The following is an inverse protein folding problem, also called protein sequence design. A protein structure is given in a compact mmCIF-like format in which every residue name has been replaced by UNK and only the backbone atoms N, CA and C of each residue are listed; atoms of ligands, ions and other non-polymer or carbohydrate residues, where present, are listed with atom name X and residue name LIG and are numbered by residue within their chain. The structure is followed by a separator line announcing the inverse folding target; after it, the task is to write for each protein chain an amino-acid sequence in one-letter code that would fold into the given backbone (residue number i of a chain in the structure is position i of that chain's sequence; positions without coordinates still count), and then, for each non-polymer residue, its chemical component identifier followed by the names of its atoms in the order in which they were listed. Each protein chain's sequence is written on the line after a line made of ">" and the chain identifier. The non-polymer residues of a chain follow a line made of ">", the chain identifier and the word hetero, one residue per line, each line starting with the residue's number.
data_IF_808908646215
#
_entry.id   IF_808908646215
#
_cell.length_a   1.000
_cell.length_b   1.000
_cell.length_c   1.000
_cell.angle_alpha   90.00
_cell.angle_beta   90.00
_cell.angle_gamma   90.00
#
_symmetry.space_group_name_H-M   'P 1'
#
loop_
_entity.id
_entity.type
_entity.pdbx_description
1 polymer ?
#
# COMPACT_ATOMS: atom_id res chain seq x y z
N UNK A 1 19.08 19.14 18.35
CA UNK A 1 19.55 17.97 19.64
C UNK A 1 17.99 17.57 20.08
N UNK A 2 17.49 16.14 19.84
CA UNK A 2 17.17 15.30 20.46
C UNK A 2 16.76 14.91 21.65
N UNK A 3 16.69 14.84 22.91
CA UNK A 3 17.37 14.00 24.11
C UNK A 3 16.20 13.43 24.78
N UNK A 4 15.61 11.62 24.25
CA UNK A 4 14.94 11.15 25.04
C UNK A 4 15.55 10.35 25.87
N UNK A 5 15.17 9.81 27.24
CA UNK A 5 15.38 8.92 28.74
C UNK A 5 14.13 7.81 28.37
N UNK A 6 14.63 6.83 28.62
CA UNK A 6 13.61 6.07 29.01
C UNK A 6 13.76 5.50 30.27
N UNK A 7 12.73 4.89 31.04
CA UNK A 7 12.22 4.51 32.46
C UNK A 7 13.53 3.85 32.81
N UNK A 8 14.50 3.09 32.17
CA UNK A 8 15.27 2.20 32.53
C UNK A 8 16.68 3.07 33.15
N UNK A 9 16.51 4.39 32.80
CA UNK A 9 18.01 5.32 32.91
C UNK A 9 18.34 5.34 31.18
N UNK A 10 18.24 4.82 30.23
CA UNK A 10 19.32 4.64 29.46
C UNK A 10 18.90 6.24 28.87
N UNK A 11 19.68 7.40 27.96
CA UNK A 11 19.39 8.35 27.48
C UNK A 11 19.72 8.27 26.20
N UNK A 12 19.07 8.77 25.43
CA UNK A 12 19.30 8.88 23.52
C UNK A 12 19.37 9.72 23.35
N UNK A 13 20.92 10.59 22.37
CA UNK A 13 20.70 11.15 21.72
C UNK A 13 20.68 11.59 20.28
N UNK A 14 19.77 12.78 19.82
CA UNK A 14 19.81 12.36 18.11
C UNK A 14 20.25 14.06 17.82
N UNK A 15 20.76 14.07 16.56
CA UNK A 15 21.72 15.06 16.10
C UNK A 15 21.99 14.55 14.23
N UNK A 16 21.48 15.89 14.02
CA UNK A 16 21.07 15.94 12.27
C UNK A 16 22.42 16.31 11.72
N UNK A 17 22.88 15.99 10.70
CA UNK A 17 23.91 16.72 9.95
C UNK A 17 24.15 16.48 8.26
N UNK A 18 25.01 17.08 7.46
CA UNK A 18 25.15 17.05 6.15
C UNK A 18 25.03 15.18 5.85
N UNK A 19 24.88 14.37 6.70
CA UNK A 19 25.14 12.96 6.27
C UNK A 19 24.16 12.01 6.97
N UNK A 20 22.81 12.41 7.48
CA UNK A 20 21.48 12.30 7.71
C UNK A 20 21.69 12.29 9.36
N UNK A 21 20.49 11.47 10.04
CA UNK A 21 20.38 11.46 11.29
C UNK A 21 21.17 10.25 12.10
N UNK A 22 22.01 10.56 13.41
CA UNK A 22 22.86 9.88 13.92
C UNK A 22 22.04 9.88 15.41
N UNK A 23 21.77 8.31 16.02
CA UNK A 23 21.26 8.45 17.60
C UNK A 23 23.05 7.78 17.94
N UNK A 24 23.00 8.53 19.38
CA UNK A 24 23.95 8.28 20.69
C UNK A 24 23.56 7.60 21.57
N UNK A 25 24.08 6.40 22.37
CA UNK A 25 23.43 6.32 24.09
C UNK A 25 24.74 7.27 24.52
N UNK A 26 23.78 7.91 25.80
CA UNK A 26 24.99 8.68 26.49
C UNK A 26 24.28 7.72 28.02
N UNK A 27 25.42 6.63 28.31
CA UNK A 27 25.81 6.11 29.86
C UNK A 27 25.98 6.77 30.87
N UNK A 28 25.12 6.96 31.83
CA UNK A 28 26.02 7.68 33.17
C UNK A 28 26.37 6.83 34.36
N UNK A 29 27.83 7.19 34.80
CA UNK A 29 27.85 6.45 36.08
C UNK A 29 27.55 6.70 37.22
N UNK A 30 26.74 6.78 38.02
CA UNK A 30 27.77 5.78 39.35
C UNK A 30 27.30 6.36 40.75
N UNK A 31 27.22 5.73 41.97
CA UNK A 31 28.40 4.54 42.55
C UNK A 31 27.50 3.96 43.74
N UNK A 32 27.53 2.90 44.41
CA UNK A 32 28.73 1.70 44.22
C UNK A 32 28.64 1.14 45.24
N UNK A 33 28.35 -0.38 45.53
CA UNK A 33 28.70 -0.86 46.74
C UNK A 33 28.82 -2.45 46.25
N UNK A 34 30.12 -2.60 45.90
CA UNK A 34 31.08 -4.01 46.43
C UNK A 34 30.47 -5.19 46.85
N UNK A 35 29.55 -5.90 45.22
CA UNK A 35 29.42 -7.28 44.96
C UNK A 35 29.49 -7.42 43.77
N UNK A 36 30.87 -8.15 43.29
CA UNK A 36 31.51 -8.53 42.00
C UNK A 36 30.54 -8.84 41.00
N UNK A 37 29.71 -8.07 40.30
CA UNK A 37 28.47 -8.51 39.05
C UNK A 37 28.99 -9.38 37.88
N UNK A 38 28.22 -10.27 37.47
CA UNK A 38 28.82 -11.31 36.77
C UNK A 38 29.36 -10.89 35.44
N UNK A 39 31.00 -11.15 34.99
CA UNK A 39 31.61 -10.65 34.37
C UNK A 39 30.97 -10.90 32.72
N UNK A 40 30.11 -10.75 32.04
CA UNK A 40 29.51 -10.42 31.12
C UNK A 40 30.24 -10.03 29.86
N UNK A 41 31.60 -10.90 29.67
CA UNK A 41 32.24 -10.39 28.47
C UNK A 41 32.12 -10.88 27.16
N UNK A 42 31.63 -9.91 26.96
CA UNK A 42 31.14 -9.78 25.12
C UNK A 42 31.80 -11.36 24.60
N UNK A 43 31.21 -12.45 24.59
CA UNK A 43 31.27 -13.94 23.96
C UNK A 43 31.44 -13.14 22.15
N UNK A 44 32.66 -13.43 21.62
CA UNK A 44 32.60 -13.31 20.33
C UNK A 44 31.79 -13.45 19.24
N UNK A 45 30.80 -13.28 18.74
CA UNK A 45 30.16 -14.11 17.50
C UNK A 45 30.51 -14.83 16.85
N UNK A 46 30.67 -16.00 17.16
CA UNK A 46 31.59 -16.81 16.37
C UNK A 46 30.38 -17.16 14.99
N UNK A 47 30.87 -16.60 14.21
CA UNK A 47 30.21 -16.49 13.28
C UNK A 47 31.24 -15.69 11.72
N UNK A 48 32.63 -16.92 11.77
CA UNK A 48 33.66 -16.34 11.11
C UNK A 48 33.40 -17.77 9.80
N UNK A 49 32.66 -16.40 8.65
CA UNK A 49 32.56 -17.18 6.96
C UNK A 49 33.73 -17.23 6.56
N UNK A 50 34.83 -18.17 7.28
CA UNK A 50 35.97 -18.68 6.53
C UNK A 50 35.93 -19.94 6.02
N UNK A 51 35.63 -20.07 4.61
CA UNK A 51 35.76 -21.52 3.55
C UNK A 51 36.77 -22.33 3.73
N UNK A 52 37.00 -22.75 4.24
CA UNK A 52 38.02 -24.35 4.39
C UNK A 52 37.70 -25.38 3.85
N UNK A 53 37.84 -25.25 2.40
CA UNK A 53 37.61 -26.81 1.87
C UNK A 53 38.45 -27.87 2.43
N UNK A 54 38.78 -28.94 2.67
CA UNK A 54 39.07 -29.68 2.92
C UNK A 54 38.79 -31.34 2.46
N UNK A 55 39.27 -30.87 1.12
CA UNK A 55 39.78 -32.39 0.01
C UNK A 55 39.92 -33.69 0.60
N UNK A 56 39.44 -34.51 1.38
CA UNK A 56 39.62 -36.01 1.77
C UNK A 56 39.61 -36.75 0.40
N UNK A 57 40.67 -36.86 -0.18
CA UNK A 57 41.02 -37.92 -1.21
C UNK A 57 41.05 -39.36 -0.16
N UNK A 58 40.52 -40.47 -0.52
CA UNK A 58 40.75 -42.02 -0.87
C UNK A 58 40.29 -42.71 -1.49
N UNK A 59 40.65 -44.41 -1.14
CA UNK A 59 41.07 -44.49 -2.93
C UNK A 59 39.61 -45.58 -3.72
N UNK A 60 40.00 -45.35 -4.87
CA UNK A 60 39.44 -46.23 -5.88
C UNK A 60 38.88 -47.53 -5.99
N UNK A 61 37.90 -48.41 -6.64
CA UNK A 61 38.47 -49.66 -6.98
C UNK A 61 37.45 -49.84 -8.26
N UNK A 62 37.93 -50.60 -9.30
CA UNK A 62 37.59 -50.79 -10.63
C UNK A 62 36.45 -51.11 -11.05
N UNK A 63 36.28 -51.26 -12.32
CA UNK A 63 35.21 -51.60 -13.46
C UNK A 63 34.34 -53.10 -13.20
N UNK A 64 33.34 -53.13 -13.75
CA UNK A 64 32.65 -54.07 -13.57
C UNK A 64 31.32 -54.19 -15.03
N UNK A 65 31.38 -54.18 -15.85
CA UNK A 65 30.54 -54.36 -17.14
C UNK A 65 30.03 -55.32 -17.04
N UNK A 66 28.60 -55.77 -17.28
CA UNK A 66 28.26 -56.84 -18.16
C UNK A 66 26.57 -56.29 -18.61
N UNK A 67 26.87 -56.65 -20.25
CA UNK A 67 25.68 -56.55 -20.38
C UNK A 67 24.64 -57.81 -20.33
N UNK A 68 23.15 -57.59 -20.47
CA UNK A 68 22.41 -58.57 -20.70
C UNK A 68 20.74 -58.23 -21.20
N UNK A 69 21.12 -58.16 -22.96
CA UNK A 69 19.79 -58.42 -23.54
C UNK A 69 18.69 -59.36 -23.22
N UNK A 70 17.50 -59.18 -22.86
CA UNK A 70 16.31 -60.70 -23.05
C UNK A 70 15.38 -60.16 -23.88
N UNK A 71 14.74 -60.98 -24.71
CA UNK A 71 13.77 -60.46 -25.62
C UNK A 71 12.42 -60.52 -25.53
N UNK A 72 11.69 -60.09 -26.69
CA UNK A 72 10.38 -59.87 -26.01
C UNK A 72 9.74 -61.24 -26.16
N UNK A 73 8.17 -60.81 -25.36
CA UNK A 73 7.25 -61.96 -25.76
C UNK A 73 6.30 -61.25 -25.50
N UNK A 74 5.25 -60.93 -26.61
CA UNK A 74 4.15 -59.76 -27.30
C UNK A 74 2.62 -60.85 -27.01
N UNK A 75 2.24 -60.29 -25.91
CA UNK A 75 0.53 -60.87 -25.93
C UNK A 75 -0.32 -59.64 -26.18
N UNK A 76 -0.72 -59.74 -27.02
CA UNK A 76 -2.42 -58.38 -27.33
C UNK A 76 -3.52 -58.85 -26.49
N UNK A 77 -3.82 -57.85 -25.89
CA UNK A 77 -5.39 -57.93 -25.55
C UNK A 77 -5.95 -56.63 -25.63
N UNK A 78 -6.35 -56.54 -26.44
CA UNK A 78 -7.36 -55.16 -26.87
C UNK A 78 -8.63 -55.08 -25.91
N UNK A 79 -8.42 -53.83 -25.02
CA UNK A 79 -9.30 -53.34 -24.59
C UNK A 79 -9.27 -51.91 -25.07
N UNK A 80 -10.83 -50.80 -24.55
CA UNK A 80 -11.80 -50.00 -25.37
C UNK A 80 -11.06 -49.20 -25.32
N UNK A 81 -10.90 -47.86 -26.56
CA UNK A 81 -10.19 -46.50 -26.49
C UNK A 81 -11.03 -45.59 -25.38
N UNK A 82 -10.24 -44.92 -25.07
CA UNK A 82 -10.03 -44.09 -24.01
C UNK A 82 -9.97 -42.58 -24.50
N UNK A 83 -10.46 -41.15 -24.89
CA UNK A 83 -10.75 -40.34 -25.80
C UNK A 83 -8.90 -39.79 -25.47
N UNK A 84 -8.05 -39.81 -26.08
CA UNK A 84 -6.70 -38.84 -25.60
C UNK A 84 -6.77 -37.63 -25.99
N UNK A 85 -7.15 -36.42 -25.08
CA UNK A 85 -6.88 -35.11 -25.41
C UNK A 85 -6.09 -34.70 -25.67
N UNK A 86 -6.14 -34.27 -26.62
CA UNK A 86 -4.12 -34.07 -27.25
C UNK A 86 -3.75 -33.25 -26.41
N UNK A 87 -2.75 -33.43 -25.75
CA UNK A 87 -2.06 -32.01 -25.22
C UNK A 87 -0.80 -31.82 -26.31
N UNK A 88 -1.21 -29.89 -26.31
CA UNK A 88 -0.27 -30.02 -27.25
C UNK A 88 0.99 -29.51 -26.75
N UNK A 89 2.24 -29.98 -26.44
CA UNK A 89 3.04 -30.03 -26.02
C UNK A 89 4.25 -28.81 -26.41
N UNK A 90 3.75 -28.09 -26.31
CA UNK A 90 4.40 -26.89 -26.83
C UNK A 90 5.98 -27.00 -26.49
N UNK A 91 6.89 -27.78 -26.92
CA UNK A 91 8.21 -28.32 -26.50
C UNK A 91 9.17 -27.13 -26.83
N UNK A 92 8.99 -25.75 -25.75
CA UNK A 92 10.32 -24.81 -25.87
C UNK A 92 11.14 -25.72 -25.54
N UNK A 93 11.98 -25.81 -26.63
CA UNK A 93 13.44 -26.07 -26.03
C UNK A 93 13.98 -24.78 -26.29
N UNK A 94 14.96 -24.46 -24.74
CA UNK A 94 16.13 -23.15 -24.57
C UNK A 94 17.10 -23.39 -25.62
N UNK A 95 17.11 -22.04 -26.29
CA UNK A 95 18.14 -21.49 -27.31
C UNK A 95 19.40 -22.05 -26.35
N UNK A 96 20.60 -22.49 -26.98
CA UNK A 96 21.96 -22.60 -26.30
C UNK A 96 22.32 -20.89 -25.93
N UNK A 97 22.46 -21.13 -24.30
CA UNK A 97 22.21 -19.57 -23.36
C UNK A 97 21.54 -19.44 -22.54
N UNK A 98 20.53 -20.00 -22.54
CA UNK A 98 19.36 -20.26 -21.52
C UNK A 98 19.72 -20.13 -20.24
N UNK A 99 19.77 -18.74 -19.22
CA UNK A 99 20.08 -18.65 -17.96
C UNK A 99 18.80 -19.69 -17.67
N UNK A 100 19.75 -21.10 -16.56
CA UNK A 100 18.47 -21.46 -15.93
C UNK A 100 18.36 -20.72 -14.85
N UNK A 101 17.30 -20.09 -14.48
CA UNK A 101 16.65 -19.77 -13.26
C UNK A 101 16.98 -20.99 -12.69
N UNK A 102 17.70 -21.03 -11.56
CA UNK A 102 17.85 -22.50 -10.35
C UNK A 102 16.46 -22.37 -9.90
N UNK A 103 15.44 -23.10 -9.72
CA UNK A 103 14.01 -23.18 -8.90
C UNK A 103 14.39 -22.70 -7.16
N UNK A 104 14.53 -21.96 -6.45
CA UNK A 104 15.30 -22.27 -5.21
C UNK A 104 14.84 -22.73 -4.74
N UNK A 105 15.90 -23.20 -3.87
CA UNK A 105 16.30 -25.01 -3.20
C UNK A 105 15.30 -24.76 -1.87
N UNK A 106 14.32 -25.27 -1.67
CA UNK A 106 13.87 -25.36 -0.35
C UNK A 106 14.98 -24.72 1.23
N UNK A 107 15.09 -23.66 1.80
CA UNK A 107 16.17 -23.20 2.78
C UNK A 107 16.03 -24.41 4.09
N UNK A 108 14.64 -25.24 4.39
CA UNK A 108 15.08 -26.42 4.89
C UNK A 108 15.22 -27.65 3.82
N UNK A 109 16.09 -28.09 4.26
CA UNK A 109 16.12 -29.63 3.51
C UNK A 109 15.43 -30.67 4.50
N UNK A 110 14.33 -31.48 4.41
CA UNK A 110 14.01 -32.25 5.05
C UNK A 110 12.34 -32.05 5.08
N UNK A 111 11.73 -30.62 4.57
CA UNK A 111 9.94 -30.68 4.39
C UNK A 111 9.55 -31.92 3.40
N UNK A 112 8.95 -32.52 4.67
CA UNK A 112 9.00 -34.55 4.23
C UNK A 112 7.61 -34.46 2.64
N UNK A 113 6.94 -35.66 2.26
CA UNK A 113 6.27 -35.61 1.03
C UNK A 113 4.99 -34.74 1.15
N UNK A 114 4.69 -33.78 1.73
CA UNK A 114 3.75 -32.68 2.36
C UNK A 114 4.39 -31.19 1.57
N UNK A 115 5.55 -31.20 0.95
CA UNK A 115 6.37 -30.18 0.73
C UNK A 115 5.24 -29.01 -0.39
N UNK A 116 5.32 -28.10 -0.12
CA UNK A 116 4.29 -27.55 -1.49
C UNK A 116 5.70 -27.19 -1.94
N UNK A 117 5.24 -26.69 -3.42
CA UNK A 117 6.22 -26.11 -4.54
C UNK A 117 6.48 -24.46 -4.19
N UNK A 118 7.86 -23.91 -4.52
CA UNK A 118 8.08 -22.19 -3.81
C UNK A 118 6.77 -21.71 -4.68
N UNK A 119 6.64 -20.97 -3.98
CA UNK A 119 5.38 -19.81 -4.38
C UNK A 119 6.31 -18.24 -4.62
N UNK A 120 7.62 -18.42 -4.43
CA UNK A 120 8.43 -17.10 -4.41
C UNK A 120 9.71 -17.31 -4.98
N UNK A 121 10.42 -16.30 -5.70
CA UNK A 121 12.00 -16.35 -6.19
C UNK A 121 12.68 -16.83 -4.95
N UNK A 122 12.78 -15.87 -4.30
CA UNK A 122 13.27 -15.56 -2.85
C UNK A 122 12.42 -16.52 -1.46
N UNK A 123 13.44 -17.27 -0.75
CA UNK A 123 12.96 -18.15 -0.03
C UNK A 123 12.34 -17.15 1.16
N UNK A 124 12.21 -16.35 1.42
CA UNK A 124 11.45 -15.13 2.55
C UNK A 124 10.68 -14.19 1.61
N UNK A 125 10.65 -13.92 0.14
CA UNK A 125 10.50 -12.78 -0.71
C UNK A 125 11.52 -11.56 -0.36
N UNK A 126 10.90 -10.78 0.01
CA UNK A 126 11.67 -9.13 0.02
C UNK A 126 12.22 -9.15 1.31
N UNK A 127 12.99 -9.80 2.00
CA UNK A 127 13.18 -10.23 3.69
C UNK A 127 14.19 -8.38 3.78
N UNK A 128 14.61 -8.18 3.19
CA UNK A 128 14.84 -6.49 3.64
C UNK A 128 13.39 -5.53 4.23
N UNK A 129 12.34 -5.65 3.39
CA UNK A 129 11.23 -4.94 4.18
C UNK A 129 10.69 -5.74 5.44
N UNK A 130 11.12 -6.78 6.05
CA UNK A 130 10.63 -7.47 6.88
C UNK A 130 10.85 -6.57 8.40
N UNK A 131 11.91 -5.87 8.58
CA UNK A 131 12.58 -4.97 9.52
C UNK A 131 11.94 -4.08 9.68
N UNK A 132 10.79 -3.28 9.29
CA UNK A 132 9.86 -2.28 8.92
C UNK A 132 8.52 -3.14 10.18
N UNK A 133 8.27 -4.01 10.16
CA UNK A 133 7.12 -4.32 10.82
C UNK A 133 7.46 -5.61 11.63
N UNK A 134 8.53 -5.77 12.59
CA UNK A 134 9.26 -6.26 13.01
C UNK A 134 9.75 -4.77 13.90
N UNK A 135 10.10 -3.92 13.15
CA UNK A 135 10.44 -2.70 14.10
C UNK A 135 9.24 -2.00 14.91
N UNK A 136 8.42 -1.54 13.96
CA UNK A 136 7.07 -1.45 14.46
C UNK A 136 6.73 -2.42 16.02
N UNK A 137 6.15 -3.36 15.39
CA UNK A 137 5.59 -4.39 16.66
C UNK A 137 6.92 -4.32 17.78
N UNK A 138 8.12 -4.26 17.86
CA UNK A 138 8.76 -4.08 19.06
C UNK A 138 9.36 -2.76 19.78
N UNK A 139 8.93 -1.42 18.73
CA UNK A 139 9.24 -0.33 19.44
C UNK A 139 7.74 0.02 20.23
N UNK A 140 6.84 -0.07 20.03
CA UNK A 140 5.40 -0.10 20.49
C UNK A 140 5.28 -0.90 21.82
N UNK A 141 5.73 -2.13 21.40
CA UNK A 141 4.90 -3.53 22.27
C UNK A 141 3.56 -3.91 22.30
N UNK A 142 3.32 -4.74 23.37
CA UNK A 142 2.36 -5.82 23.31
C UNK A 142 1.16 -4.37 23.81
N UNK A 143 1.39 -3.51 24.22
CA UNK A 143 0.59 -2.31 25.05
C UNK A 143 0.43 -1.27 23.87
N UNK A 144 1.20 -1.09 23.27
CA UNK A 144 1.64 0.25 22.09
C UNK A 144 0.41 -0.43 21.03
N UNK A 145 0.67 -1.99 20.59
CA UNK A 145 -0.14 -2.57 19.56
C UNK A 145 -1.87 -2.50 20.03
N UNK A 146 -1.88 -2.98 21.44
CA UNK A 146 -3.29 -2.57 21.73
C UNK A 146 -3.70 -1.55 21.08
N UNK A 147 -3.26 -0.30 22.34
CA UNK A 147 -3.61 1.02 21.79
C UNK A 147 -3.85 1.93 20.55
N UNK A 148 -2.89 1.46 19.75
CA UNK A 148 -3.31 1.51 18.21
C UNK A 148 -4.64 1.68 17.89
N UNK A 149 -4.62 -0.17 17.74
CA UNK A 149 -5.86 -1.15 17.38
C UNK A 149 -7.26 -0.29 18.35
N UNK A 150 -7.02 0.07 19.61
CA UNK A 150 -8.10 0.79 20.14
C UNK A 150 -8.14 2.40 19.41
N UNK A 151 -7.79 2.86 18.97
CA UNK A 151 -7.69 4.55 18.82
C UNK A 151 -7.86 3.82 17.08
N UNK A 152 -7.40 3.42 15.96
CA UNK A 152 -8.01 3.10 15.10
C UNK A 152 -9.64 3.21 15.03
N UNK A 153 -10.05 1.91 15.97
CA UNK A 153 -11.55 1.92 15.88
C UNK A 153 -12.48 3.60 16.68
N UNK A 154 -11.81 4.05 17.22
CA UNK A 154 -12.06 5.13 18.13
C UNK A 154 -12.18 5.73 16.41
N UNK A 155 -11.26 5.99 16.05
CA UNK A 155 -11.07 7.40 15.42
C UNK A 155 -12.34 7.12 13.88
N UNK A 156 -12.29 5.67 13.49
CA UNK A 156 -13.32 5.52 12.50
C UNK A 156 -14.68 5.55 13.35
N UNK A 157 -15.46 5.31 14.38
CA UNK A 157 -16.30 5.77 15.05
C UNK A 157 -16.87 7.28 15.38
N UNK A 158 -15.96 7.65 15.72
CA UNK A 158 -15.70 9.40 15.47
C UNK A 158 -16.51 9.77 14.16
N UNK A 159 -15.66 9.37 13.05
CA UNK A 159 -15.84 10.10 11.58
C UNK A 159 -16.61 9.69 11.30
N UNK A 160 -17.30 8.17 11.88
CA UNK A 160 -19.05 7.86 11.99
C UNK A 160 -19.96 9.25 12.54
N UNK A 161 -19.72 9.23 13.69
CA UNK A 161 -20.64 10.17 14.29
C UNK A 161 -20.76 11.84 13.81
N UNK A 162 -19.86 12.21 13.09
CA UNK A 162 -19.70 13.68 12.83
C UNK A 162 -20.48 13.70 11.25
N UNK A 163 -20.55 12.22 10.39
CA UNK A 163 -20.82 12.16 9.50
C UNK A 163 -22.48 11.57 9.36
N UNK A 164 -22.79 10.86 10.15
CA UNK A 164 -24.33 9.80 9.90
C UNK A 164 -25.13 10.44 9.71
N UNK A 165 -25.52 12.18 10.60
CA UNK A 165 -26.47 12.68 10.14
C UNK A 165 -26.59 13.63 8.50
N UNK A 166 -25.51 13.26 7.67
CA UNK A 166 -25.81 13.80 6.09
C UNK A 166 -25.05 12.46 5.17
N UNK A 167 -24.70 11.30 5.54
CA UNK A 167 -24.22 10.01 4.84
C UNK A 167 -24.90 9.16 5.59
N UNK A 168 -25.80 7.75 4.82
CA UNK A 168 -25.90 6.89 5.28
C UNK A 168 -24.85 5.92 5.40
N UNK A 169 -24.72 5.63 6.88
CA UNK A 169 -23.52 4.68 7.28
C UNK A 169 -24.05 2.83 6.66
N UNK A 170 -23.88 2.56 5.40
CA UNK A 170 -24.10 1.13 5.02
C UNK A 170 -24.24 -0.19 5.62
N UNK A 171 -23.00 -0.25 6.71
CA UNK A 171 -23.21 -1.38 7.27
C UNK A 171 -22.51 -0.74 8.83
N UNK A 172 -23.21 -1.43 9.81
CA UNK A 172 -23.02 -0.71 11.36
C UNK A 172 -23.04 -2.28 12.03
N UNK A 173 -22.24 -2.64 13.38
CA UNK A 173 -22.51 -3.87 14.24
C UNK A 173 -24.01 -3.57 14.86
N UNK A 174 -24.52 -4.90 15.83
CA UNK A 174 -25.99 -4.43 16.11
C UNK A 174 -25.55 -3.16 17.47
N UNK A 175 -25.11 -3.08 17.66
CA UNK A 175 -24.44 -2.06 18.55
C UNK A 175 -24.41 -0.58 18.22
N UNK A 176 -24.67 -0.18 16.80
CA UNK A 176 -24.13 0.95 16.11
C UNK A 176 -22.69 1.00 15.82
N UNK A 177 -21.80 0.41 16.00
CA UNK A 177 -20.40 1.05 16.26
C UNK A 177 -19.83 0.25 14.29
N UNK A 178 -18.99 0.86 14.18
CA UNK A 178 -18.05 0.03 13.07
C UNK A 178 -16.45 -0.04 13.66
N UNK A 179 -15.53 -0.67 12.81
CA UNK A 179 -14.77 -1.46 13.00
C UNK A 179 -13.20 -0.18 13.00
N UNK A 180 -12.59 -0.79 12.26
CA UNK A 180 -10.89 0.74 11.80
C UNK A 180 -11.62 1.13 10.73
N UNK A 181 -12.31 0.69 9.79
CA UNK A 181 -13.23 1.33 8.75
C UNK A 181 -14.91 1.41 8.39
N UNK A 182 -15.24 2.36 8.09
CA UNK A 182 -16.98 2.06 7.50
C UNK A 182 -17.02 2.70 5.96
N UNK A 183 -18.31 2.50 5.55
CA UNK A 183 -18.80 2.42 4.09
C UNK A 183 -19.62 3.62 4.13
N UNK A 184 -19.86 4.50 3.73
CA UNK A 184 -20.71 5.77 3.50
C UNK A 184 -21.41 5.62 1.93
N UNK A 185 -22.69 5.97 1.70
CA UNK A 185 -23.87 5.43 1.06
C UNK A 185 -23.61 6.82 -0.12
N UNK A 186 -23.51 6.60 -1.06
CA UNK A 186 -23.67 8.01 -1.93
C UNK A 186 -24.47 7.75 -3.50
N UNK A 187 -24.68 6.65 -3.45
CA UNK A 187 -25.69 6.29 -4.30
C UNK A 187 -27.27 7.34 -4.18
N UNK A 188 -27.86 7.59 -3.23
CA UNK A 188 -28.63 8.70 -2.87
C UNK A 188 -28.48 10.15 -3.50
N UNK A 189 -26.92 10.60 -3.97
CA UNK A 189 -27.01 11.63 -4.42
C UNK A 189 -27.17 11.89 -5.69
N UNK A 190 -26.85 10.74 -6.66
CA UNK A 190 -26.75 10.11 -7.85
C UNK A 190 -28.29 10.26 -8.40
N UNK A 191 -29.22 9.81 -7.61
CA UNK A 191 -30.42 10.05 -7.88
C UNK A 191 -31.31 11.76 -7.47
N UNK A 192 -30.47 12.30 -6.66
CA UNK A 192 -31.21 13.53 -6.02
C UNK A 192 -30.50 15.39 -6.95
N UNK A 193 -29.16 14.56 -7.03
CA UNK A 193 -28.37 16.00 -7.86
C UNK A 193 -27.96 15.38 -8.87
N UNK A 194 -27.87 14.19 -9.52
CA UNK A 194 -26.59 13.87 -10.61
C UNK A 194 -25.61 13.50 -10.35
N UNK A 195 -25.00 13.81 -8.80
CA UNK A 195 -23.46 13.63 -8.54
C UNK A 195 -23.61 12.62 -8.02
N UNK A 196 -22.29 11.67 -8.40
CA UNK A 196 -21.71 10.66 -8.58
C UNK A 196 -20.32 10.49 -7.35
N UNK A 197 -20.46 9.67 -7.13
CA UNK A 197 -18.79 8.77 -5.90
C UNK A 197 -17.69 9.80 -6.80
N UNK A 198 -17.43 9.83 -8.29
CA UNK A 198 -16.62 9.81 -8.25
C UNK A 198 -16.70 11.73 -8.45
N UNK A 199 -17.42 12.34 -8.70
CA UNK A 199 -17.30 13.66 -8.10
C UNK A 199 -16.98 14.38 -7.37
N UNK A 200 -17.54 13.63 -6.11
CA UNK A 200 -16.65 13.70 -4.42
C UNK A 200 -15.10 13.13 -4.26
N UNK A 201 -15.08 12.35 -4.85
CA UNK A 201 -13.80 11.63 -4.86
C UNK A 201 -12.27 12.86 -5.65
N UNK A 202 -13.32 13.33 -6.82
CA UNK A 202 -12.34 14.41 -7.54
C UNK A 202 -12.36 15.76 -6.55
N UNK A 203 -13.81 15.99 -6.11
CA UNK A 203 -13.86 17.38 -5.70
C UNK A 203 -13.03 17.55 -3.73
N UNK A 204 -12.64 16.10 -3.28
CA UNK A 204 -11.83 16.14 -2.07
C UNK A 204 -10.27 16.61 -2.59
N UNK A 205 -10.00 16.32 -3.52
CA UNK A 205 -8.95 16.78 -3.43
C UNK A 205 -8.42 18.84 -3.73
N UNK A 206 -9.43 19.26 -4.27
CA UNK A 206 -9.47 20.66 -3.77
C UNK A 206 -9.61 21.18 -2.41
N UNK A 207 -9.77 20.20 -1.47
CA UNK A 207 -10.13 20.53 -0.44
C UNK A 207 -8.55 19.84 0.64
N UNK A 208 -7.95 19.24 -0.60
CA UNK A 208 -6.60 19.31 -0.17
C UNK A 208 -6.29 17.77 0.17
N UNK A 209 -7.23 16.78 0.21
CA UNK A 209 -7.69 15.09 0.59
C UNK A 209 -7.32 14.26 -0.73
N UNK A 210 -6.66 13.09 -0.76
CA UNK A 210 -6.98 12.00 -1.42
C UNK A 210 -8.36 11.46 -1.03
N UNK A 211 -8.23 10.73 -2.16
CA UNK A 211 -10.11 10.19 -1.68
C UNK A 211 -10.10 9.00 -0.85
N UNK A 212 -10.94 8.89 0.14
CA UNK A 212 -10.64 7.30 0.45
C UNK A 212 -11.28 5.89 -0.43
N UNK A 213 -11.79 5.00 -0.28
CA UNK A 213 -11.46 3.95 -1.22
C UNK A 213 -12.92 3.96 -1.83
N UNK A 214 -12.97 3.84 -3.10
CA UNK A 214 -13.98 4.53 -3.92
C UNK A 214 -14.92 3.07 -4.72
N UNK A 215 -16.12 3.29 -4.58
CA UNK A 215 -16.80 2.27 -5.22
C UNK A 215 -16.46 0.54 -5.06
N UNK A 216 -15.69 0.43 -3.85
CA UNK A 216 -15.25 -0.97 -3.18
C UNK A 216 -15.89 -0.86 -1.72
N UNK A 217 -16.25 -1.75 -0.91
CA UNK A 217 -16.65 -3.39 -1.36
C UNK A 217 -18.16 -3.40 -2.48
N UNK A 218 -18.97 -1.94 -2.54
CA UNK A 218 -20.28 -1.92 -3.43
C UNK A 218 -19.69 -0.36 -4.20
N UNK A 219 -20.25 -0.86 -5.62
CA UNK A 219 -20.00 0.52 -6.22
C UNK A 219 -21.28 1.42 -6.09
N UNK A 220 -20.50 2.63 -6.52
CA UNK A 220 -21.19 3.76 -5.89
C UNK A 220 -21.02 4.57 -4.18
N UNK A 221 -20.29 3.49 -3.46
CA UNK A 221 -20.08 3.53 -2.07
C UNK A 221 -18.57 4.70 -1.81
N UNK A 222 -18.09 5.41 -0.87
CA UNK A 222 -17.07 5.64 -0.28
C UNK A 222 -16.52 4.81 0.98
N UNK A 223 -15.42 4.84 0.89
CA UNK A 223 -15.09 3.29 2.08
C UNK A 223 -14.19 4.15 3.10
N UNK A 224 -14.13 4.52 4.27
CA UNK A 224 -13.26 5.50 4.82
C UNK A 224 -12.36 4.86 6.06
N UNK A 225 -11.20 4.81 6.29
CA UNK A 225 -10.10 3.95 7.17
C UNK A 225 -9.43 4.98 7.47
N UNK A 226 -9.71 6.03 8.81
CA UNK A 226 -8.70 6.93 9.14
C UNK A 226 -7.29 6.23 10.27
N UNK A 227 -7.33 5.03 10.52
CA UNK A 227 -5.93 4.63 11.16
C UNK A 227 -6.08 5.33 12.58
N UNK A 228 -4.93 4.75 12.96
CA UNK A 228 -4.28 5.15 14.19
C UNK A 228 -3.65 6.65 14.38
N UNK A 229 -2.88 6.53 13.33
CA UNK A 229 -1.85 7.69 13.00
C UNK A 229 -2.26 8.97 13.03
N UNK A 230 -3.32 9.30 12.84
CA UNK A 230 -4.08 10.34 11.88
C UNK A 230 -4.37 11.08 13.25
N UNK A 231 -4.01 12.62 13.63
CA UNK A 231 -4.21 13.29 14.55
C UNK A 231 -6.44 14.24 14.32
N UNK A 232 -6.82 14.65 15.52
CA UNK A 232 -8.17 14.49 15.83
C UNK A 232 -8.66 15.54 14.62
N UNK A 233 -7.43 16.86 14.57
CA UNK A 233 -7.15 17.79 13.54
C UNK A 233 -7.67 17.93 12.35
N UNK A 234 -7.21 16.36 11.53
CA UNK A 234 -7.32 16.27 10.14
C UNK A 234 -8.25 15.17 10.44
N UNK A 235 -9.27 14.34 11.45
CA UNK A 235 -10.28 13.71 11.07
C UNK A 235 -11.39 14.75 10.68
N UNK A 236 -10.86 15.95 11.89
CA UNK A 236 -12.06 17.04 11.76
C UNK A 236 -11.77 17.66 10.13
N UNK A 237 -10.21 17.97 9.80
CA UNK A 237 -10.57 18.87 8.61
C UNK A 237 -11.11 17.85 7.25
N UNK A 238 -11.14 16.14 7.34
CA UNK A 238 -11.96 15.79 6.36
C UNK A 238 -13.62 15.78 6.47
N UNK A 239 -13.69 15.24 8.01
CA UNK A 239 -15.24 15.74 8.06
C UNK A 239 -16.05 16.92 7.77
N UNK A 240 -15.16 18.09 8.00
CA UNK A 240 -15.24 19.47 7.45
C UNK A 240 -15.70 19.52 6.22
N UNK A 241 -14.51 18.83 5.36
CA UNK A 241 -14.74 18.93 3.90
C UNK A 241 -15.81 18.05 3.11
N UNK A 242 -16.01 16.82 3.81
CA UNK A 242 -17.62 16.54 3.20
C UNK A 242 -18.87 16.58 4.20
N UNK A 243 -18.85 17.47 4.86
CA UNK A 243 -19.69 18.14 5.24
C UNK A 243 -19.66 19.63 4.25
N UNK A 244 -19.14 19.71 4.01
CA UNK A 244 -19.00 21.29 2.92
C UNK A 244 -19.75 20.58 1.44
N UNK A 245 -19.01 19.48 1.12
CA UNK A 245 -19.00 18.79 -0.13
C UNK A 245 -20.60 18.36 0.00
N UNK A 246 -21.02 17.83 0.94
CA UNK A 246 -22.45 17.95 1.26
C UNK A 246 -23.63 19.03 0.68
N UNK A 247 -23.04 20.37 1.39
CA UNK A 247 -23.95 21.22 1.54
C UNK A 247 -23.64 22.23 -0.59
N UNK A 248 -22.43 21.40 -1.05
CA UNK A 248 -22.55 21.73 -2.74
C UNK A 248 -23.43 20.86 -3.09
N UNK A 249 -23.66 19.20 -2.59
CA UNK A 249 -24.77 18.08 -3.70
C UNK A 249 -25.96 19.27 -3.19
N UNK A 250 -26.38 19.12 -1.94
CA UNK A 250 -28.15 20.08 -1.76
C UNK A 250 -28.09 21.04 -2.25
N UNK A 251 -27.05 22.27 -2.64
CA UNK A 251 -27.03 23.60 -3.65
C UNK A 251 -27.27 22.67 -4.96
N UNK A 252 -26.91 22.06 -5.52
CA UNK A 252 -27.08 20.77 -7.35
C UNK A 252 -28.77 20.42 -6.56
N UNK A 253 -28.71 20.13 -5.75
CA UNK A 253 -30.24 18.96 -5.93
C UNK A 253 -31.10 20.32 -5.48
N UNK A 254 -31.17 21.26 -5.17
CA UNK A 254 -32.18 22.36 -5.42
C UNK A 254 -32.44 23.32 -6.25
N UNK A 255 -31.11 23.28 -7.19
CA UNK A 255 -31.54 24.09 -8.53
C UNK A 255 -30.75 25.48 -7.87
N UNK A 256 -29.72 26.05 -6.98
CA UNK A 256 -28.77 26.95 -6.86
C UNK A 256 -27.78 27.01 -6.80
N UNK A 257 -27.40 26.05 -7.52
CA UNK A 257 -25.91 25.52 -8.31
C UNK A 257 -26.33 24.69 -9.74
N UNK A 258 -25.53 25.14 -10.86
CA UNK A 258 -26.21 24.70 -12.00
C UNK A 258 -26.35 22.83 -12.04
N UNK A 259 -26.59 21.95 -12.84
CA UNK A 259 -26.26 20.67 -12.72
C UNK A 259 -25.06 20.23 -12.88
N UNK A 260 -24.89 21.07 -14.43
CA UNK A 260 -23.66 20.60 -15.02
C UNK A 260 -22.35 21.28 -14.94
N UNK A 261 -22.60 22.73 -15.06
CA UNK A 261 -21.39 23.13 -14.60
C UNK A 261 -21.24 24.02 -12.99
N UNK A 262 -21.03 22.77 -12.41
CA UNK A 262 -20.67 23.08 -11.15
C UNK A 262 -19.14 22.79 -10.28
N UNK A 263 -18.85 22.93 -9.42
CA UNK A 263 -17.46 22.47 -8.33
C UNK A 263 -17.45 20.82 -8.33
N UNK A 264 -18.70 20.24 -8.24
CA UNK A 264 -18.42 19.02 -7.75
C UNK A 264 -18.00 18.30 -9.47
N UNK A 265 -18.76 18.73 -10.46
CA UNK A 265 -18.79 18.62 -11.99
C UNK A 265 -17.39 18.52 -12.45
N UNK A 266 -16.64 19.90 -12.05
CA UNK A 266 -15.48 20.60 -13.06
C UNK A 266 -14.41 19.53 -12.16
N UNK A 267 -14.69 19.54 -10.84
CA UNK A 267 -13.43 18.91 -9.84
C UNK A 267 -12.44 18.12 -10.86
N UNK A 268 -10.88 17.86 -10.78
CA UNK A 268 -10.39 18.61 -9.31
C UNK A 268 -9.86 19.80 -10.65
N UNK A 269 -9.70 20.87 -9.76
CA UNK A 269 -9.42 22.13 -10.22
C UNK A 269 -8.06 22.81 -10.45
N UNK A 270 -7.45 22.75 -11.73
CA UNK A 270 -5.87 23.02 -11.70
C UNK A 270 -5.23 24.72 -11.23
N UNK A 271 -4.10 24.92 -10.93
CA UNK A 271 -3.25 26.15 -10.71
C UNK A 271 -3.23 27.05 -12.33
N UNK A 272 -3.62 26.15 -12.90
CA UNK A 272 -3.25 26.83 -14.95
C UNK A 272 -5.00 27.51 -14.83
N UNK A 273 -5.89 26.60 -14.74
CA UNK A 273 -7.25 26.73 -14.84
C UNK A 273 -8.13 28.18 -14.05
N UNK A 274 -7.19 28.20 -12.77
CA UNK A 274 -7.70 28.78 -11.73
C UNK A 274 -6.80 30.57 -11.82
N UNK A 275 -5.62 30.46 -12.52
CA UNK A 275 -4.92 31.70 -12.66
C UNK A 275 -5.03 32.43 -14.08
N UNK A 276 -5.75 31.47 -14.75
CA UNK A 276 -6.27 31.82 -16.46
C UNK A 276 -7.18 33.53 -16.29
N UNK A 277 -7.06 34.36 -17.43
CA UNK A 277 -7.59 35.19 -17.58
C UNK A 277 -9.20 35.38 -17.64
N UNK A 278 -9.76 34.41 -18.93
CA UNK A 278 -10.97 34.01 -18.83
C UNK A 278 -11.24 32.47 -17.41
N UNK A 279 -12.85 33.11 -17.01
CA UNK A 279 -13.56 32.77 -15.84
C UNK A 279 -14.55 31.99 -16.11
N UNK A 280 -15.21 31.44 -16.95
CA UNK A 280 -16.59 31.27 -17.41
C UNK A 280 -17.53 29.76 -16.65
N UNK A 281 -17.14 29.76 -15.51
CA UNK A 281 -17.92 29.14 -14.70
C UNK A 281 -18.98 30.19 -13.55
N UNK A 282 -20.09 29.53 -13.77
CA UNK A 282 -21.10 29.59 -12.59
C UNK A 282 -20.69 30.22 -10.90
N UNK A 283 -19.57 29.95 -10.41
CA UNK A 283 -19.23 30.09 -8.81
C UNK A 283 -17.96 30.27 -9.28
N UNK A 284 -17.64 30.87 -7.91
CA UNK A 284 -15.97 31.51 -8.01
C UNK A 284 -14.62 30.84 -7.62
N UNK A 285 -13.19 31.22 -8.22
CA UNK A 285 -12.38 30.76 -8.34
C UNK A 285 -12.01 30.54 -6.69
N UNK A 286 -12.44 30.97 -5.76
CA UNK A 286 -11.87 30.98 -4.10
C UNK A 286 -13.16 29.63 -4.09
N UNK A 287 -14.30 29.39 -4.74
CA UNK A 287 -14.71 28.35 -3.84
C UNK A 287 -14.31 27.03 -4.60
N UNK A 288 -14.08 27.46 -6.35
CA UNK A 288 -13.24 26.22 -6.39
C UNK A 288 -11.61 25.75 -6.01
N UNK A 289 -10.75 26.75 -5.85
CA UNK A 289 -9.63 26.31 -4.96
C UNK A 289 -9.21 25.79 -3.70
N UNK A 290 -10.07 26.82 -2.53
CA UNK A 290 -9.94 27.35 -1.34
C UNK A 290 -11.55 26.67 -0.61
N UNK A 291 -12.09 26.05 -0.86
CA UNK A 291 -13.40 25.92 -0.05
C UNK A 291 -13.34 26.42 1.13
N UNK A 292 -12.34 26.00 2.04
CA UNK A 292 -12.19 26.20 3.60
C UNK A 292 -11.16 27.19 3.94
N UNK A 293 -10.54 27.71 5.14
CA UNK A 293 -10.07 28.03 5.69
C UNK A 293 -8.57 27.39 5.81
N UNK A 294 -8.54 25.99 6.21
CA UNK A 294 -7.66 25.42 6.38
C UNK A 294 -6.95 25.10 5.07
N UNK A 295 -7.48 25.24 3.50
CA UNK A 295 -6.80 24.60 2.52
C UNK A 295 -5.39 25.88 2.18
N UNK A 296 -5.75 27.25 2.53
CA UNK A 296 -5.76 28.62 2.45
C UNK A 296 -4.06 28.36 2.90
N UNK A 297 -3.72 27.48 3.69
CA UNK A 297 -2.66 27.37 4.92
C UNK A 297 -1.75 26.03 4.50
N UNK A 298 -2.26 25.44 3.33
CA UNK A 298 -1.31 24.81 2.84
C UNK A 298 -2.00 24.12 1.52
N UNK A 299 -1.82 24.94 0.73
CA UNK A 299 -2.45 24.31 -0.76
C UNK A 299 -1.53 22.96 -1.54
N UNK A 300 -2.32 22.05 -1.70
CA UNK A 300 -1.89 21.56 -2.50
C UNK A 300 -2.73 21.28 -3.98
N UNK A 301 -1.95 21.85 -5.08
CA UNK A 301 -2.66 21.68 -6.24
C UNK A 301 -2.91 20.23 -6.82
N UNK A 302 -4.13 19.90 -7.82
CA UNK A 302 -4.49 19.15 -8.65
C UNK A 302 -3.26 19.31 -9.65
N UNK A 303 -2.39 18.56 -10.12
CA UNK A 303 -1.18 19.10 -11.28
C UNK A 303 -1.79 18.52 -12.75
N UNK A 304 -2.85 18.10 -13.04
CA UNK A 304 -3.98 17.73 -14.01
C UNK A 304 -5.69 18.31 -13.79
N UNK A 305 -6.61 18.55 -14.82
CA UNK A 305 -7.77 18.17 -14.27
C UNK A 305 -8.49 16.96 -14.65
N UNK A 306 -9.33 16.61 -14.62
CA UNK A 306 -10.36 15.46 -14.57
C UNK A 306 -9.59 14.33 -15.78
N UNK A 307 -9.04 13.49 -15.62
CA UNK A 307 -9.14 12.23 -16.48
C UNK A 307 -10.03 11.40 -17.17
N UNK A 308 -9.94 11.70 -18.07
CA UNK A 308 -10.84 10.64 -19.33
C UNK A 308 -9.85 9.40 -19.24
N UNK A 309 -10.79 8.76 -18.57
CA UNK A 309 -10.47 6.97 -18.33
C UNK A 309 -10.85 6.50 -19.84
N UNK A 310 -11.68 6.71 -20.24
CA UNK A 310 -12.46 5.89 -21.00
C UNK A 310 -11.39 5.82 -22.65
N UNK A 311 -11.22 6.95 -22.81
CA UNK A 311 -10.03 7.80 -23.90
C UNK A 311 -8.88 6.83 -23.51
N UNK A 312 -8.16 6.68 -22.53
CA UNK A 312 -6.70 5.56 -22.37
C UNK A 312 -7.42 4.66 -22.56
N UNK A 313 -8.57 3.69 -21.95
CA UNK A 313 -8.18 2.52 -22.67
C UNK A 313 -8.73 2.04 -24.24
N UNK A 314 -9.27 3.20 -24.91
CA UNK A 314 -9.42 3.25 -26.74
C UNK A 314 -8.14 3.89 -27.22
N UNK A 315 -7.14 4.44 -26.71
CA UNK A 315 -5.90 4.84 -27.24
C UNK A 315 -4.79 4.72 -26.34
N UNK A 316 -4.45 3.22 -26.18
CA UNK A 316 -3.83 2.62 -25.60
C UNK A 316 -2.10 2.63 -25.06
N UNK A 317 -1.68 3.74 -24.76
CA UNK A 317 -0.44 3.88 -25.27
C UNK A 317 1.04 4.22 -23.92
N UNK A 318 1.20 2.62 -24.19
CA UNK A 318 1.95 2.18 -22.35
C UNK A 318 3.71 2.87 -22.29
N UNK A 319 3.96 3.01 -23.32
CA UNK A 319 5.61 3.95 -23.60
C UNK A 319 5.66 5.66 -23.37
N UNK A 320 6.55 6.04 -23.17
CA UNK A 320 6.30 7.40 -23.41
C UNK A 320 6.88 8.18 -25.14
N UNK A 321 5.63 9.31 -24.87
CA UNK A 321 5.54 9.67 -26.21
C UNK A 321 6.56 10.17 -26.95
N UNK A 322 6.59 9.86 -28.27
CA UNK A 322 7.90 10.70 -29.11
C UNK A 322 8.39 12.27 -28.40
N UNK A 323 9.24 12.34 -28.75
CA UNK A 323 9.39 13.63 -27.43
C UNK A 323 9.44 15.12 -28.81
N UNK A 324 8.77 14.77 -29.65
CA UNK A 324 8.31 16.30 -30.55
C UNK A 324 6.53 16.06 -30.00
N UNK A 325 6.04 14.96 -29.59
CA UNK A 325 5.06 15.52 -28.70
C UNK A 325 4.87 16.01 -27.62
N UNK A 326 6.25 16.79 -26.79
CA UNK A 326 6.27 17.48 -25.94
C UNK A 326 6.66 18.90 -26.51
N UNK A 327 7.41 19.11 -28.09
CA UNK A 327 7.88 20.46 -28.38
C UNK A 327 6.85 21.62 -28.50
N UNK A 328 5.69 20.74 -28.49
CA UNK A 328 4.43 22.08 -28.82
C UNK A 328 3.68 22.25 -27.73
N UNK A 329 4.16 21.91 -25.97
CA UNK A 329 3.51 22.39 -25.02
C UNK A 329 4.31 23.21 -24.40
N UNK A 330 4.87 24.33 -25.13
CA UNK A 330 5.17 25.91 -24.23
C UNK A 330 4.09 26.24 -23.41
N UNK A 331 4.26 26.29 -21.78
CA UNK A 331 3.26 27.27 -21.57
C UNK A 331 2.86 28.19 -21.82
N UNK A 332 1.80 28.68 -22.21
CA UNK A 332 1.23 30.14 -22.83
C UNK A 332 0.37 30.35 -22.08
#
# INVERSE_FOLDING_TARGET
>A
MLIWRGDNGTTVSWSSGPRGVRAQILDGGGEGADEEPPIFRAGRPDWDFEARMRTRRRPGIAAGTTSRQRKRATSERRRPAQNSKATIAASWRPRAGAVVVSVPRPVRRGCGASAIAPIAAAPWGSASILLISYAYIRLLGPRGVTAATEHAILNANYVKSRLESRYDVLYARRNGRVAHELVFDLRPLQAQAGITVQDVAKRLMDYGFHAPTVSFPVPGTLMVEPTESEPLEELDRFCDAMLAIRDEVDDVASGRADPVDNVLKNAPHTAAEVAGDAWTHPYSRQAAAFPRPFVAENKVWPAVGRIDDAHGDRNLMCACPPVDAYAGTSVR
#
